data_IF_968052365307
#
_entry.id   IF_968052365307
#
_cell.length_a   1.000
_cell.length_b   1.000
_cell.length_c   1.000
_cell.angle_alpha   90.00
_cell.angle_beta   90.00
_cell.angle_gamma   90.00
#
_symmetry.space_group_name_H-M   'P 1'
#
loop_
_entity.id
_entity.type
_entity.pdbx_description
1 polymer ?
#
# COMPACT_ATOMS: atom_id res chain seq x y z
N UNK A 1 -34.46 -0.71 60.39
CA UNK A 1 -35.42 -0.88 59.46
C UNK A 1 -35.25 -0.31 57.88
N UNK A 2 -35.26 0.87 58.12
CA UNK A 2 -35.65 2.27 57.04
C UNK A 2 -34.21 2.35 56.44
N UNK A 3 -32.97 2.01 57.31
CA UNK A 3 -31.68 1.99 56.27
C UNK A 3 -31.24 1.36 55.46
N UNK A 4 -31.75 0.06 55.76
CA UNK A 4 -31.51 -1.52 54.90
C UNK A 4 -32.33 -1.21 53.53
N UNK A 5 -33.87 -0.27 53.62
CA UNK A 5 -34.78 -0.29 52.61
C UNK A 5 -33.95 0.82 51.90
N UNK A 6 -33.18 1.67 51.79
CA UNK A 6 -32.34 3.11 51.73
C UNK A 6 -31.44 2.43 50.56
N UNK A 7 -30.68 1.36 51.54
CA UNK A 7 -29.44 1.21 50.69
C UNK A 7 -29.77 -0.32 49.11
N UNK A 8 -30.91 -0.87 49.68
CA UNK A 8 -31.53 -1.45 48.63
C UNK A 8 -31.69 -0.75 47.05
N UNK A 9 -32.54 0.59 47.80
CA UNK A 9 -33.02 1.49 46.62
C UNK A 9 -31.80 2.27 46.08
N UNK A 10 -31.08 2.46 46.33
CA UNK A 10 -29.57 2.96 46.13
C UNK A 10 -28.70 1.78 45.41
N UNK A 11 -28.74 0.39 45.04
CA UNK A 11 -27.93 -0.32 44.23
C UNK A 11 -29.18 -0.43 43.36
N UNK A 12 -31.02 -0.39 43.31
CA UNK A 12 -31.44 -0.45 42.22
C UNK A 12 -31.56 0.50 41.25
N UNK A 13 -30.84 1.86 41.68
CA UNK A 13 -30.81 2.83 40.76
C UNK A 13 -29.29 3.15 40.19
N UNK A 14 -28.44 2.57 41.28
CA UNK A 14 -26.62 2.10 40.44
C UNK A 14 -27.06 1.40 39.44
N UNK A 15 -27.44 0.37 39.30
CA UNK A 15 -27.90 -0.96 37.91
C UNK A 15 -28.58 -0.75 37.10
N UNK A 16 -29.86 0.62 37.46
CA UNK A 16 -30.34 1.29 36.66
C UNK A 16 -29.82 2.26 35.71
N UNK A 17 -28.97 2.95 36.38
CA UNK A 17 -27.87 3.82 36.05
C UNK A 17 -26.79 3.12 35.06
N UNK A 18 -26.30 2.08 35.09
CA UNK A 18 -25.39 1.48 34.51
C UNK A 18 -25.55 0.54 33.29
N UNK A 19 -27.25 0.24 33.22
CA UNK A 19 -27.67 -0.29 32.52
C UNK A 19 -28.32 0.62 31.21
N UNK A 20 -28.56 2.10 31.84
CA UNK A 20 -28.55 3.32 30.64
C UNK A 20 -27.59 3.64 30.51
N UNK A 21 -26.27 3.89 30.98
CA UNK A 21 -24.97 4.07 30.73
C UNK A 21 -24.49 3.14 29.21
N UNK A 22 -25.12 1.60 29.71
CA UNK A 22 -24.59 0.54 28.38
C UNK A 22 -25.26 1.03 27.52
N UNK A 23 -26.74 1.21 27.60
CA UNK A 23 -27.39 1.67 26.47
C UNK A 23 -26.99 3.22 25.70
N UNK A 24 -26.52 4.25 25.92
CA UNK A 24 -25.91 5.06 25.90
C UNK A 24 -24.91 4.92 24.98
N UNK A 25 -24.14 3.85 25.84
CA UNK A 25 -22.79 3.48 24.55
C UNK A 25 -23.25 2.46 23.44
N UNK A 26 -24.93 2.17 23.19
CA UNK A 26 -25.49 1.37 22.01
C UNK A 26 -26.11 2.24 21.65
N UNK A 27 -25.77 3.64 21.03
CA UNK A 27 -26.66 4.49 20.50
C UNK A 27 -26.21 4.33 18.98
N UNK A 28 -27.39 4.09 18.16
CA UNK A 28 -27.50 3.62 16.86
C UNK A 28 -26.02 3.21 16.42
N UNK A 29 -26.56 1.53 16.53
CA UNK A 29 -25.93 0.30 15.12
C UNK A 29 -27.37 0.77 13.91
N UNK A 30 -26.98 2.02 13.29
CA UNK A 30 -28.12 2.05 11.47
C UNK A 30 -27.33 0.48 11.23
N UNK A 31 -28.40 -0.34 11.49
CA UNK A 31 -28.80 -1.73 10.72
C UNK A 31 -29.28 -1.20 9.23
N UNK A 32 -28.50 -0.12 8.69
CA UNK A 32 -28.08 -0.19 7.11
C UNK A 32 -27.18 -0.99 7.35
N UNK A 33 -27.48 -2.49 6.35
CA UNK A 33 -26.53 -2.64 5.34
C UNK A 33 -26.40 -1.43 4.28
N UNK A 34 -25.46 -0.63 4.29
CA UNK A 34 -25.17 0.46 3.63
C UNK A 34 -24.07 -0.50 2.34
N UNK A 35 -24.55 -1.01 1.88
CA UNK A 35 -23.26 -1.63 0.54
C UNK A 35 -22.89 -1.15 -0.18
N UNK A 36 -22.24 0.01 0.24
CA UNK A 36 -21.64 1.02 -0.56
C UNK A 36 -20.60 1.67 0.51
N UNK A 37 -19.36 1.45 -0.28
CA UNK A 37 -18.68 2.44 1.19
C UNK A 37 -17.88 4.23 0.12
N UNK A 38 -18.80 4.95 1.15
CA UNK A 38 -18.66 6.36 0.71
C UNK A 38 -17.08 7.08 0.34
N UNK A 39 -16.38 6.17 0.62
CA UNK A 39 -14.87 6.17 -0.39
C UNK A 39 -15.41 6.77 -1.18
N UNK A 40 -15.99 6.17 -2.12
CA UNK A 40 -16.69 6.42 -3.51
C UNK A 40 -17.26 7.62 -3.79
N UNK A 41 -17.17 8.82 -2.84
CA UNK A 41 -18.13 10.34 -3.02
C UNK A 41 -16.39 11.24 -3.11
N UNK A 42 -14.91 10.92 -2.72
CA UNK A 42 -14.15 11.92 -2.73
C UNK A 42 -14.11 12.53 -3.34
N UNK A 43 -13.45 14.25 -4.15
CA UNK A 43 -12.55 14.41 -5.19
C UNK A 43 -11.29 13.75 -4.97
N UNK A 44 -10.48 13.53 -6.63
CA UNK A 44 -9.58 13.40 -6.76
C UNK A 44 -8.05 14.75 -6.36
N UNK A 45 -7.38 14.41 -5.43
CA UNK A 45 -5.96 15.16 -5.24
C UNK A 45 -4.73 15.09 -5.80
N UNK A 46 -4.37 16.07 -6.91
CA UNK A 46 -3.03 15.56 -7.14
C UNK A 46 -2.20 15.89 -6.38
N UNK A 47 -1.30 14.92 -6.23
CA UNK A 47 -0.30 14.30 -5.30
C UNK A 47 1.50 15.62 -5.84
N UNK A 48 1.32 15.40 -6.69
CA UNK A 48 2.69 15.76 -7.66
C UNK A 48 2.62 14.90 -9.26
N UNK A 49 3.30 14.95 -10.31
CA UNK A 49 3.55 14.80 -11.56
C UNK A 49 4.83 13.83 -11.64
N UNK A 50 4.70 12.81 -12.65
CA UNK A 50 6.37 12.00 -12.56
C UNK A 50 6.46 12.10 -14.16
N UNK A 51 7.65 12.12 -14.58
CA UNK A 51 7.85 12.37 -15.97
C UNK A 51 9.07 11.86 -16.43
N UNK A 52 9.03 10.88 -17.40
CA UNK A 52 10.46 9.90 -17.68
C UNK A 52 10.25 10.08 -19.23
N UNK A 53 11.89 10.66 -19.69
CA UNK A 53 12.08 10.13 -21.30
C UNK A 53 11.84 9.06 -21.46
N UNK A 54 11.35 8.08 -22.28
CA UNK A 54 12.05 6.87 -22.90
C UNK A 54 13.31 6.57 -23.95
N UNK A 55 14.52 6.89 -23.41
CA UNK A 55 15.68 6.86 -24.09
C UNK A 55 16.67 7.06 -23.24
N UNK A 56 17.72 6.50 -23.95
CA UNK A 56 19.03 6.51 -23.01
C UNK A 56 19.67 8.09 -22.52
N UNK A 57 20.04 8.22 -21.29
CA UNK A 57 19.93 9.33 -20.17
C UNK A 57 18.94 10.07 -20.23
N UNK A 58 17.90 9.83 -20.44
CA UNK A 58 16.57 10.20 -20.95
C UNK A 58 16.04 10.93 -19.08
N UNK A 59 15.88 12.06 -19.13
CA UNK A 59 15.40 12.62 -17.99
C UNK A 59 14.36 12.09 -17.15
N UNK A 60 14.29 11.59 -15.61
CA UNK A 60 13.72 11.23 -14.67
C UNK A 60 13.13 12.42 -13.60
N UNK A 61 12.20 12.94 -13.90
CA UNK A 61 11.89 14.12 -13.19
C UNK A 61 10.68 14.29 -12.17
N UNK A 62 10.30 15.24 -11.64
CA UNK A 62 9.32 15.18 -10.41
C UNK A 62 8.91 16.32 -10.52
N UNK A 63 7.26 17.21 -10.40
CA UNK A 63 6.73 18.48 -10.28
C UNK A 63 5.84 18.10 -9.31
N UNK A 64 5.62 19.39 -7.87
CA UNK A 64 4.93 19.12 -7.25
C UNK A 64 3.95 20.22 -7.65
N UNK A 65 4.01 21.12 -8.18
CA UNK A 65 3.31 22.48 -8.86
C UNK A 65 2.71 22.14 -10.38
N UNK A 66 2.29 20.55 -10.31
CA UNK A 66 1.21 20.86 -11.21
C UNK A 66 1.87 21.03 -12.63
N UNK A 67 3.63 20.65 -12.78
CA UNK A 67 3.97 20.84 -14.04
C UNK A 67 4.92 22.37 -14.21
N UNK A 68 4.46 23.15 -13.49
CA UNK A 68 5.05 24.75 -13.62
C UNK A 68 6.97 24.63 -13.30
N UNK A 69 7.20 23.63 -12.32
CA UNK A 69 8.93 23.41 -12.45
C UNK A 69 9.19 22.01 -12.18
N UNK A 70 10.25 21.73 -12.38
CA UNK A 70 10.45 19.99 -12.28
C UNK A 70 11.87 19.67 -11.84
N UNK A 71 12.23 18.95 -11.07
CA UNK A 71 13.05 18.77 -10.22
C UNK A 71 13.90 17.38 -10.75
N UNK A 72 14.44 17.43 -11.38
CA UNK A 72 15.29 15.91 -11.67
C UNK A 72 15.79 15.24 -10.67
N UNK A 73 15.19 13.81 -10.76
CA UNK A 73 15.01 12.98 -10.14
C UNK A 73 16.52 11.36 -10.08
N UNK A 74 16.50 11.80 -11.66
CA UNK A 74 17.55 10.23 -12.38
C UNK A 74 17.59 10.84 -13.86
N UNK A 75 18.08 9.54 -14.28
CA UNK A 75 18.42 9.71 -15.84
C UNK A 75 17.92 7.76 -16.31
N UNK A 76 17.30 7.70 -17.63
CA UNK A 76 17.19 6.05 -17.98
C UNK A 76 18.34 6.04 -18.80
N UNK A 77 18.93 4.52 -18.21
CA UNK A 77 19.93 3.78 -18.17
C UNK A 77 19.40 3.05 -19.76
N UNK A 78 18.06 2.30 -19.65
CA UNK A 78 18.09 1.94 -20.75
C UNK A 78 16.26 1.71 -20.71
N UNK A 79 16.20 2.39 -22.36
CA UNK A 79 14.59 2.24 -22.39
C UNK A 79 13.67 1.18 -22.96
N UNK A 80 12.80 1.27 -22.82
CA UNK A 80 11.74 -0.22 -22.76
C UNK A 80 11.36 0.12 -24.45
N UNK A 81 10.85 -1.09 -25.25
CA UNK A 81 10.27 -1.04 -26.34
C UNK A 81 9.60 -2.55 -26.86
N UNK A 82 9.12 -2.94 -25.95
CA UNK A 82 8.53 -4.08 -25.58
C UNK A 82 7.51 -4.10 -24.77
N UNK A 83 6.56 -4.80 -24.55
CA UNK A 83 5.60 -5.32 -23.47
C UNK A 83 5.86 -6.74 -22.74
N UNK A 84 6.10 -6.93 -21.63
CA UNK A 84 6.09 -8.60 -21.38
C UNK A 84 4.17 -9.08 -21.45
N UNK A 85 3.96 -10.10 -22.50
CA UNK A 85 2.29 -10.20 -22.45
C UNK A 85 1.91 -10.93 -21.19
N UNK A 86 2.41 -11.29 -20.56
CA UNK A 86 2.01 -12.00 -19.09
C UNK A 86 2.71 -11.32 -17.87
N UNK A 87 2.28 -10.45 -17.26
CA UNK A 87 2.66 -9.81 -15.97
C UNK A 87 2.27 -10.43 -15.18
N UNK A 88 2.09 -10.23 -13.88
CA UNK A 88 1.85 -10.78 -12.27
C UNK A 88 0.34 -11.23 -12.20
N UNK A 89 0.30 -12.26 -11.42
CA UNK A 89 -1.26 -12.96 -11.69
C UNK A 89 -2.28 -11.54 -11.22
N UNK A 90 -1.99 -10.83 -10.05
CA UNK A 90 -2.82 -9.78 -9.50
C UNK A 90 -3.13 -8.66 -10.83
N UNK A 91 -2.15 -8.30 -11.87
CA UNK A 91 -1.92 -7.11 -12.67
C UNK A 91 -3.71 -7.14 -13.37
N UNK A 92 -4.47 -8.74 -13.49
CA UNK A 92 -5.44 -8.63 -14.00
C UNK A 92 -6.36 -8.04 -13.50
N UNK A 93 -6.03 -7.04 -12.53
CA UNK A 93 -7.57 -6.63 -11.80
C UNK A 93 -7.24 -4.82 -11.39
N UNK A 94 -6.53 -4.48 -12.94
CA UNK A 94 -6.29 -3.22 -13.03
C UNK A 94 -6.57 -3.25 -14.35
N UNK A 95 -7.22 -2.12 -14.64
CA UNK A 95 -7.37 -1.40 -16.24
C UNK A 95 -5.96 -1.49 -16.58
N UNK A 96 -6.62 -1.43 -17.99
CA UNK A 96 -4.93 -1.08 -19.48
C UNK A 96 -5.06 0.63 -18.73
N UNK A 97 -3.23 0.83 -19.54
CA UNK A 97 -2.61 2.27 -19.03
C UNK A 97 -3.02 2.85 -17.75
N UNK A 98 -2.21 1.76 -16.79
CA UNK A 98 -2.18 2.56 -15.38
C UNK A 98 -1.67 1.75 -14.47
N UNK A 99 -0.72 2.24 -13.30
CA UNK A 99 0.22 1.66 -12.36
C UNK A 99 -0.38 0.59 -11.81
N UNK A 100 -0.08 -0.36 -12.35
CA UNK A 100 -0.44 -1.76 -11.94
C UNK A 100 0.41 -2.29 -10.19
N UNK A 101 1.56 -1.93 -10.32
CA UNK A 101 2.17 -1.99 -9.27
C UNK A 101 2.78 -1.16 -8.68
N UNK A 102 3.54 -0.98 -7.41
CA UNK A 102 4.51 0.43 -7.22
C UNK A 102 5.21 -0.57 -5.83
N UNK A 103 6.29 -0.66 -6.33
CA UNK A 103 7.62 -1.14 -5.17
C UNK A 103 8.98 -0.46 -5.15
N UNK A 104 9.84 -0.51 -3.95
CA UNK A 104 10.71 -0.10 -3.49
C UNK A 104 11.76 -0.63 -4.50
N UNK A 105 11.33 -1.20 -5.22
CA UNK A 105 12.26 -1.82 -6.29
C UNK A 105 12.08 -2.17 -7.90
N UNK A 106 10.97 -2.15 -8.73
CA UNK A 106 10.06 -2.35 -9.47
C UNK A 106 8.80 -1.18 -9.35
N UNK A 107 8.10 -0.88 -10.46
CA UNK A 107 6.92 -0.32 -11.12
C UNK A 107 5.94 -0.98 -12.43
N UNK A 108 5.44 -1.16 -12.29
CA UNK A 108 4.49 -2.19 -13.27
C UNK A 108 3.25 -1.18 -13.61
N UNK A 109 3.58 -1.25 -14.94
CA UNK A 109 2.47 -0.54 -15.80
C UNK A 109 2.00 -1.35 -17.12
N UNK A 110 0.26 -1.80 -15.92
CA UNK A 110 -0.50 -2.28 -17.61
C UNK A 110 -0.86 -1.54 -18.87
N UNK A 111 -0.43 -2.50 -20.09
CA UNK A 111 -0.94 -1.94 -21.24
C UNK A 111 -2.25 -2.46 -21.63
N UNK A 112 -2.28 -3.80 -21.43
CA UNK A 112 -3.71 -4.69 -22.01
C UNK A 112 -3.91 -5.70 -20.95
N UNK A 113 -5.08 -6.48 -21.71
CA UNK A 113 -5.41 -7.51 -20.76
C UNK A 113 -5.15 -8.62 -21.55
N UNK A 114 -4.81 -9.48 -21.63
CA UNK A 114 -4.94 -10.79 -22.23
C UNK A 114 -5.72 -11.79 -21.73
N UNK A 115 -6.95 -12.13 -21.88
CA UNK A 115 -7.96 -13.43 -21.68
C UNK A 115 -7.92 -14.75 -21.62
N UNK A 116 -6.02 -15.02 -22.92
CA UNK A 116 -5.90 -16.40 -22.56
C UNK A 116 -5.02 -16.48 -21.57
N UNK A 117 -4.19 -15.69 -20.93
CA UNK A 117 -3.22 -15.33 -19.79
C UNK A 117 -3.95 -15.00 -18.34
N UNK A 118 -4.96 -15.11 -18.45
CA UNK A 118 -5.90 -14.59 -17.24
C UNK A 118 -4.77 -13.50 -16.69
N UNK A 119 -4.35 -12.34 -17.64
CA UNK A 119 -3.33 -11.59 -16.88
C UNK A 119 -2.62 -10.38 -17.72
N UNK A 120 -2.73 -9.17 -17.40
CA UNK A 120 -2.57 -7.84 -17.68
C UNK A 120 -1.13 -8.33 -18.86
N UNK A 121 -0.96 -7.55 -19.99
CA UNK A 121 0.02 -7.30 -21.17
C UNK A 121 0.65 -5.91 -19.66
N UNK A 122 1.97 -5.82 -19.22
CA UNK A 122 3.05 -5.07 -18.58
C UNK A 122 4.24 -4.29 -19.34
N UNK A 123 4.60 -3.29 -18.95
CA UNK A 123 5.88 -2.90 -18.87
C UNK A 123 6.39 -2.12 -17.86
N UNK A 124 7.92 -2.28 -17.46
CA UNK A 124 8.18 -2.11 -15.89
C UNK A 124 9.31 -1.03 -16.16
N UNK A 125 9.29 -0.10 -15.28
CA UNK A 125 10.39 0.83 -14.46
C UNK A 125 10.83 0.13 -13.31
N UNK A 126 12.36 -0.06 -13.53
CA UNK A 126 13.19 -0.79 -12.92
C UNK A 126 14.60 0.10 -12.30
N UNK A 127 14.89 0.06 -11.23
CA UNK A 127 16.52 0.77 -10.42
C UNK A 127 17.05 0.35 -10.74
N UNK A 128 18.23 0.95 -10.59
CA UNK A 128 19.60 0.65 -10.82
C UNK A 128 20.13 -0.93 -10.14
N UNK A 129 20.89 -1.46 -10.69
CA UNK A 129 21.60 -2.91 -10.00
C UNK A 129 20.52 -3.81 -9.73
N UNK A 130 18.99 -3.60 -10.48
CA UNK A 130 18.25 -4.77 -10.32
C UNK A 130 17.99 -5.62 -12.03
N UNK A 131 18.96 -6.99 -11.41
CA UNK A 131 19.38 -7.39 -12.77
C UNK A 131 17.69 -8.70 -12.76
N UNK A 132 16.84 -8.54 -14.34
CA UNK A 132 15.98 -9.35 -14.48
C UNK A 132 16.13 -10.73 -14.47
N UNK A 133 15.60 -11.15 -13.64
CA UNK A 133 15.74 -13.17 -13.45
C UNK A 133 14.68 -13.89 -14.49
N UNK A 134 14.95 -15.07 -14.87
CA UNK A 134 14.20 -15.45 -15.70
C UNK A 134 12.55 -15.57 -14.60
N UNK A 135 12.69 -15.47 -14.12
CA UNK A 135 11.24 -15.80 -12.77
C UNK A 135 10.66 -14.57 -12.77
N UNK A 136 10.94 -13.46 -13.37
CA UNK A 136 10.32 -12.30 -13.33
C UNK A 136 9.63 -11.17 -14.34
N UNK A 137 8.67 -10.84 -13.99
CA UNK A 137 7.40 -10.51 -14.74
C UNK A 137 8.31 -8.48 -15.50
N UNK A 138 9.00 -8.59 -15.80
CA UNK A 138 10.32 -7.33 -16.52
C UNK A 138 11.38 -8.11 -17.34
N UNK A 139 11.38 -7.69 -18.20
CA UNK A 139 12.60 -8.19 -19.28
C UNK A 139 13.54 -6.66 -19.98
N UNK A 140 14.86 -6.80 -20.39
CA UNK A 140 15.40 -5.64 -20.61
C UNK A 140 14.73 -4.77 -21.48
N UNK A 141 14.18 -5.82 -22.60
CA UNK A 141 13.89 -4.77 -23.55
C UNK A 141 11.95 -4.33 -23.08
N UNK A 142 11.41 -4.86 -22.40
CA UNK A 142 10.44 -4.77 -21.58
C UNK A 142 10.04 -3.72 -20.39
N UNK A 143 11.40 -3.01 -20.29
CA UNK A 143 11.88 -2.32 -18.64
C UNK A 143 12.16 -1.39 -19.07
N UNK A 144 11.80 -0.37 -18.74
CA UNK A 144 12.77 0.91 -18.57
C UNK A 144 14.20 0.70 -16.94
N UNK A 145 14.89 1.04 -17.97
CA UNK A 145 16.37 0.67 -16.58
C UNK A 145 16.24 2.42 -15.98
N UNK A 146 16.50 2.55 -14.77
CA UNK A 146 16.42 3.95 -14.21
C UNK A 146 18.23 3.64 -13.66
N UNK A 147 18.95 4.91 -13.49
CA UNK A 147 20.08 5.21 -12.33
C UNK A 147 19.63 5.61 -11.01
N UNK A 148 18.61 5.46 -10.76
CA UNK A 148 17.93 5.68 -9.75
C UNK A 148 17.84 4.36 -8.90
N UNK A 149 18.69 4.49 -7.07
CA UNK A 149 18.21 3.28 -6.60
C UNK A 149 17.13 2.59 -6.24
N UNK A 150 17.67 1.39 -5.74
CA UNK A 150 16.00 1.04 -4.74
C UNK A 150 16.06 1.60 -3.77
N UNK A 151 14.34 1.75 -3.31
CA UNK A 151 13.95 2.61 -2.41
C UNK A 151 14.14 4.14 -2.52
N UNK A 152 15.39 4.91 -3.47
CA UNK A 152 15.09 5.90 -3.75
C UNK A 152 14.71 6.31 -4.65
N UNK A 153 13.71 7.78 -4.65
CA UNK A 153 12.86 8.77 -6.11
C UNK A 153 11.79 7.89 -5.90
N UNK A 154 11.34 7.79 -7.03
CA UNK A 154 10.20 6.98 -7.96
C UNK A 154 10.01 5.15 -7.17
N UNK A 155 11.10 4.93 -6.24
CA UNK A 155 11.10 3.49 -5.83
C UNK A 155 10.69 3.90 -4.14
N UNK A 156 10.01 4.69 -3.84
CA UNK A 156 9.92 4.54 -2.51
C UNK A 156 10.47 5.66 -1.49
N UNK A 157 11.24 6.32 -2.43
CA UNK A 157 12.24 7.74 -1.87
C UNK A 157 11.00 8.94 -2.22
N UNK A 158 9.72 8.77 -2.09
CA UNK A 158 8.97 9.69 -1.46
C UNK A 158 8.04 10.22 -2.62
N UNK A 159 8.41 9.84 -4.00
CA UNK A 159 7.94 9.98 -5.17
C UNK A 159 7.27 8.79 -5.68
N UNK A 160 6.97 7.71 -5.14
CA UNK A 160 6.39 6.57 -5.75
C UNK A 160 4.70 6.52 -6.22
N UNK A 161 4.65 6.33 -7.35
CA UNK A 161 3.11 6.58 -8.00
C UNK A 161 2.04 5.89 -7.12
N UNK A 162 0.82 5.60 -6.75
CA UNK A 162 -0.20 4.70 -6.48
C UNK A 162 -0.84 3.67 -7.81
N UNK A 163 -1.19 3.10 -7.39
CA UNK A 163 -1.68 1.77 -8.00
C UNK A 163 -3.00 2.52 -8.38
N UNK A 164 -3.30 2.82 -9.47
CA UNK A 164 -4.29 2.99 -10.41
C UNK A 164 -4.32 4.33 -11.22
N UNK A 165 -2.94 5.13 -10.98
CA UNK A 165 -2.87 6.10 -11.80
C UNK A 165 -2.62 5.90 -12.93
N UNK A 166 -3.40 6.76 -13.69
CA UNK A 166 -3.11 6.83 -15.46
C UNK A 166 -1.63 6.98 -16.07
N UNK A 167 -1.49 6.23 -16.79
CA UNK A 167 0.01 6.75 -17.96
C UNK A 167 -0.68 7.97 -18.93
N UNK A 168 0.07 8.81 -19.21
CA UNK A 168 -0.63 9.68 -20.05
C UNK A 168 1.38 9.78 -21.18
N UNK A 169 1.13 10.28 -21.93
CA UNK A 169 2.02 10.51 -22.93
C UNK A 169 2.15 11.93 -23.71
N UNK A 170 3.61 12.36 -23.81
CA UNK A 170 3.79 13.29 -24.35
C UNK A 170 4.65 13.24 -25.62
N UNK A 171 4.43 13.46 -26.52
CA UNK A 171 4.70 13.90 -28.17
C UNK A 171 4.51 14.86 -28.70
N UNK A 172 5.30 15.40 -29.49
CA UNK A 172 5.12 16.43 -30.50
C UNK A 172 4.47 18.20 -29.58
N UNK A 173 5.02 18.23 -28.26
CA UNK A 173 4.38 19.07 -27.78
C UNK A 173 3.06 19.01 -27.08
N UNK A 174 2.40 17.85 -27.66
CA UNK A 174 0.84 17.45 -27.13
C UNK A 174 1.06 16.65 -25.80
N UNK A 175 -0.01 16.34 -24.79
CA UNK A 175 -0.05 15.17 -23.68
C UNK A 175 -1.23 14.47 -24.40
N UNK A 176 -1.18 13.18 -23.81
CA UNK A 176 -2.49 12.18 -24.36
C UNK A 176 -2.73 11.70 -23.27
N UNK A 177 -3.86 10.54 -23.16
CA UNK A 177 -4.05 9.67 -22.12
C UNK A 177 -3.39 8.24 -23.49
N UNK A 178 -2.61 7.58 -22.35
CA UNK A 178 -2.08 6.40 -23.16
C UNK A 178 -3.48 5.71 -23.51
N UNK A 179 -3.50 4.65 -24.93
CA UNK A 179 -4.42 3.93 -25.14
C UNK A 179 -4.13 2.46 -24.73
N UNK A 180 -5.52 2.00 -24.41
CA UNK A 180 -5.22 0.22 -24.49
C UNK A 180 -4.34 -0.54 -25.42
N UNK A 181 -3.18 -1.24 -25.34
CA UNK A 181 -2.35 -1.50 -26.38
C UNK A 181 -0.90 -1.09 -26.33
N UNK A 182 -0.63 -0.23 -25.52
CA UNK A 182 0.42 1.23 -26.18
C UNK A 182 1.36 0.51 -25.59
N UNK A 183 2.70 0.43 -26.20
CA UNK A 183 3.84 0.32 -25.98
C UNK A 183 5.07 1.52 -26.52
N UNK A 184 5.90 1.22 -24.97
CA UNK A 184 6.51 2.76 -24.96
C UNK A 184 7.40 2.69 -25.76
N UNK A 185 7.44 3.90 -26.45
CA UNK A 185 8.51 4.73 -28.05
C UNK A 185 9.51 4.78 -27.69
N UNK A 186 10.44 4.41 -28.34
CA UNK A 186 11.74 5.67 -28.10
C UNK A 186 11.63 6.96 -27.74
N UNK A 187 12.27 8.06 -27.41
CA UNK A 187 11.94 9.54 -27.47
C UNK A 187 10.65 9.96 -26.94
N UNK A 188 9.59 9.11 -26.43
CA UNK A 188 8.88 9.49 -25.70
C UNK A 188 8.69 9.78 -24.19
N UNK A 189 8.10 11.01 -23.80
CA UNK A 189 7.66 11.25 -22.29
C UNK A 189 6.70 10.43 -21.60
N UNK A 190 6.84 10.04 -20.82
CA UNK A 190 6.17 9.03 -20.18
C UNK A 190 5.51 10.06 -18.63
N UNK A 191 4.21 10.52 -18.76
CA UNK A 191 3.86 11.12 -17.52
C UNK A 191 2.71 10.45 -16.83
N UNK A 192 2.98 10.06 -15.52
CA UNK A 192 2.09 9.98 -14.57
C UNK A 192 1.68 11.15 -13.69
N UNK A 193 0.19 11.74 -14.06
CA UNK A 193 -0.07 12.32 -12.94
C UNK A 193 -0.57 11.76 -11.63
N UNK A 194 -0.01 11.72 -10.05
CA UNK A 194 -0.39 10.66 -9.21
C UNK A 194 -1.24 11.91 -8.54
N UNK A 195 -2.52 11.05 -8.39
CA UNK A 195 -3.82 11.90 -8.14
C UNK A 195 -3.82 10.70 -6.90
N UNK A 196 -4.95 10.86 -5.61
CA UNK A 196 -5.40 9.80 -4.75
C UNK A 196 -6.97 10.57 -4.08
N UNK A 197 -7.19 9.97 -3.72
CA UNK A 197 -8.71 10.27 -3.25
C UNK A 197 -8.23 11.13 -2.24
N UNK A 198 -9.36 12.42 -2.27
CA UNK A 198 -8.68 13.94 -1.45
C UNK A 198 -9.15 13.24 0.06
N UNK A 199 -10.30 12.25 0.54
CA UNK A 199 -10.81 11.83 2.22
C UNK A 199 -9.34 11.26 2.46
N UNK A 200 -8.63 11.64 3.50
CA UNK A 200 -7.59 11.45 4.07
C UNK A 200 -7.89 10.65 5.47
N UNK A 201 -8.05 9.11 5.12
CA UNK A 201 -7.49 8.23 5.92
C UNK A 201 -6.23 8.13 6.68
N UNK A 202 -6.32 8.49 8.43
CA UNK A 202 -5.21 8.82 9.01
C UNK A 202 -4.73 6.96 9.52
N UNK A 203 -5.20 6.08 9.59
CA UNK A 203 -5.24 4.76 9.84
C UNK A 203 -5.93 3.91 9.35
N UNK A 204 -5.41 2.81 8.94
CA UNK A 204 -5.88 1.47 8.77
C UNK A 204 -5.38 0.60 9.66
N UNK A 205 -6.62 0.07 10.28
CA UNK A 205 -6.08 -1.46 11.16
C UNK A 205 -6.79 -2.42 11.23
N UNK A 206 -6.01 -3.56 11.39
CA UNK A 206 -6.18 -4.98 11.24
C UNK A 206 -5.89 -5.17 12.87
N UNK A 207 -7.06 -6.23 13.14
CA UNK A 207 -7.38 -7.34 14.49
C UNK A 207 -6.72 -8.40 14.62
N UNK A 208 -5.64 -8.58 14.83
CA UNK A 208 -4.64 -9.98 13.74
C UNK A 208 -5.18 -11.37 14.43
N UNK A 209 -6.01 -11.88 14.20
CA UNK A 209 -6.70 -12.80 14.66
C UNK A 209 -7.64 -13.34 13.75
N UNK A 210 -8.54 -14.39 13.36
CA UNK A 210 -9.03 -15.27 12.77
C UNK A 210 -10.95 -14.11 13.18
N UNK A 211 -11.59 -13.93 12.24
CA UNK A 211 -13.17 -12.77 12.48
C UNK A 211 -12.42 -11.63 13.11
N UNK A 212 -11.07 -11.04 12.43
CA UNK A 212 -10.63 -9.76 13.47
C UNK A 212 -11.20 -8.63 12.61
N UNK A 213 -11.39 -7.51 13.20
CA UNK A 213 -11.92 -6.42 12.23
C UNK A 213 -10.81 -5.63 11.66
N UNK A 214 -11.36 -5.15 10.53
CA UNK A 214 -10.36 -4.17 9.56
C UNK A 214 -11.03 -2.83 9.94
N UNK A 215 -10.23 -1.67 10.44
CA UNK A 215 -11.20 -0.06 9.85
C UNK A 215 -10.08 0.66 9.84
N UNK A 216 -11.22 1.60 8.75
CA UNK A 216 -10.53 2.80 8.99
C UNK A 216 -10.81 4.22 9.90
N UNK A 217 -9.55 4.83 10.40
CA UNK A 217 -10.25 6.15 10.81
C UNK A 217 -9.52 7.23 10.12
N UNK A 218 -10.19 8.28 10.05
CA UNK A 218 -10.24 9.43 9.48
C UNK A 218 -9.53 10.43 10.16
N UNK A 219 -9.89 11.93 9.52
CA UNK A 219 -8.94 13.15 10.15
C UNK A 219 -9.83 13.57 11.58
N UNK A 220 -11.19 13.28 11.03
CA UNK A 220 -12.35 13.80 12.10
C UNK A 220 -12.03 13.14 13.23
N UNK A 221 -11.52 11.75 13.66
CA UNK A 221 -11.10 10.65 14.34
C UNK A 221 -12.23 9.53 13.85
N UNK A 222 -13.27 9.87 13.43
CA UNK A 222 -14.57 9.53 13.07
C UNK A 222 -13.72 8.15 12.59
N UNK A 223 -14.43 6.41 12.76
CA UNK A 223 -14.11 4.86 12.18
C UNK A 223 -15.06 4.31 11.95
N UNK A 224 -14.63 3.66 11.18
CA UNK A 224 -15.69 2.59 9.82
C UNK A 224 -14.77 1.04 9.78
N UNK A 225 -15.54 0.01 10.13
CA UNK A 225 -15.35 -1.26 9.77
C UNK A 225 -15.59 -1.08 8.14
N UNK A 226 -14.23 -2.03 7.80
CA UNK A 226 -14.20 -2.35 5.97
C UNK A 226 -14.62 -3.90 5.77
N UNK A 227 -14.13 -4.45 6.87
CA UNK A 227 -13.85 -6.37 6.50
C UNK A 227 -13.11 -6.97 8.10
N UNK A 228 -13.08 -7.93 7.50
CA UNK A 228 -12.43 -9.01 8.34
C UNK A 228 -11.48 -9.52 8.05
N UNK A 229 -10.56 -9.88 9.10
CA UNK A 229 -9.13 -10.66 9.22
C UNK A 229 -9.88 -12.40 9.18
N UNK A 230 -9.69 -13.02 7.66
CA UNK A 230 -9.99 -14.31 7.53
C UNK A 230 -8.33 -15.30 8.21
N UNK A 231 -7.55 -14.69 7.74
CA UNK A 231 -6.75 -15.55 8.75
C UNK A 231 -5.47 -14.77 8.93
N UNK A 232 -4.64 -14.85 10.41
CA UNK A 232 -4.16 -13.25 10.94
C UNK A 232 -2.28 -13.80 10.06
N UNK A 233 -1.50 -13.19 10.18
CA UNK A 233 -0.42 -13.05 10.36
C UNK A 233 0.40 -13.89 11.52
N UNK A 234 1.28 -15.11 11.89
CA UNK A 234 1.74 -15.20 12.71
C UNK A 234 3.32 -15.13 12.49
N UNK A 235 3.91 -15.31 11.06
CA UNK A 235 5.19 -15.64 10.96
C UNK A 235 5.47 -14.65 10.01
N UNK A 236 7.17 -14.40 9.59
CA UNK A 236 7.81 -13.92 8.50
C UNK A 236 8.67 -14.51 7.45
N UNK A 237 8.49 -14.06 6.43
CA UNK A 237 9.00 -14.71 5.10
C UNK A 237 10.01 -14.06 4.22
N UNK A 238 10.59 -14.71 2.97
CA UNK A 238 11.84 -14.06 2.60
C UNK A 238 11.24 -13.38 1.02
N UNK A 239 10.58 -12.20 1.68
CA UNK A 239 10.14 -11.60 0.38
C UNK A 239 11.16 -10.53 0.27
N UNK A 240 11.64 -10.50 -1.10
CA UNK A 240 13.30 -9.99 -1.53
C UNK A 240 13.45 -8.62 -1.48
N UNK A 241 12.36 -8.42 -2.01
CA UNK A 241 12.27 -6.68 -1.82
C UNK A 241 12.55 -5.88 -0.40
N UNK A 242 12.03 -6.68 0.67
CA UNK A 242 12.19 -6.04 1.61
C UNK A 242 13.79 -5.60 2.04
N UNK A 243 14.82 -6.12 1.84
CA UNK A 243 16.21 -5.72 1.19
C UNK A 243 16.30 -4.32 1.24
N UNK A 244 15.39 -3.35 0.45
CA UNK A 244 15.17 -2.22 0.25
C UNK A 244 14.34 -1.31 1.08
N UNK A 245 13.55 -1.96 1.77
CA UNK A 245 12.35 -1.20 3.06
C UNK A 245 13.34 -1.35 4.42
N UNK A 246 13.20 -0.20 5.30
CA UNK A 246 13.48 -1.09 6.73
C UNK A 246 12.23 -1.35 7.16
N UNK A 247 12.37 -1.55 8.23
CA UNK A 247 11.16 -2.58 9.55
C UNK A 247 10.57 -1.33 9.60
N UNK A 248 9.23 -1.80 9.66
CA UNK A 248 7.37 -0.86 9.65
C UNK A 248 7.17 -0.61 8.74
N UNK A 249 7.92 -0.31 7.02
CA UNK A 249 7.71 -0.20 5.98
C UNK A 249 6.79 -0.90 4.87
N UNK A 250 5.87 0.00 3.87
CA UNK A 250 5.36 -0.40 2.85
C UNK A 250 6.40 -0.81 1.65
N UNK A 251 6.78 -2.18 1.12
CA UNK A 251 7.84 -2.20 0.31
C UNK A 251 7.02 -1.94 -0.91
N UNK A 252 5.59 -2.68 -0.84
CA UNK A 252 5.46 -3.22 -2.51
C UNK A 252 3.67 -2.58 -1.97
N UNK A 253 3.01 -2.21 -2.56
CA UNK A 253 1.28 -2.41 -2.57
C UNK A 253 1.23 -2.53 -4.90
N UNK A 254 0.13 -3.59 -4.44
CA UNK A 254 -0.57 -4.22 -5.89
C UNK A 254 -1.58 -4.44 -5.48
N UNK A 255 -2.57 -4.87 -6.63
CA UNK A 255 -3.92 -5.20 -6.59
C UNK A 255 -4.57 -6.52 -5.98
N UNK A 256 -3.30 -7.31 -5.19
CA UNK A 256 -3.81 -8.78 -4.49
C UNK A 256 -2.75 -8.50 -3.21
N UNK A 257 -1.92 -7.44 -2.58
CA UNK A 257 -0.82 -7.80 -1.86
C UNK A 257 -0.47 -6.17 -1.69
N UNK A 258 -0.82 -5.92 0.18
CA UNK A 258 0.81 -5.05 0.50
C UNK A 258 1.34 -5.75 1.10
N UNK A 259 3.42 -5.54 0.79
CA UNK A 259 4.20 -6.17 1.27
C UNK A 259 4.54 -4.98 2.27
N UNK A 260 5.21 -5.86 3.30
CA UNK A 260 5.70 -5.07 5.04
C UNK A 260 6.95 -5.46 5.58
N UNK A 261 8.05 -4.96 5.16
CA UNK A 261 8.89 -5.01 6.20
C UNK A 261 9.11 -5.34 7.40
N UNK A 262 10.04 -6.28 7.70
CA UNK A 262 10.02 -6.58 9.35
C UNK A 262 11.63 -6.78 9.11
N UNK A 263 12.48 -6.28 8.70
CA UNK A 263 13.87 -6.36 8.79
C UNK A 263 14.59 -5.08 8.75
N UNK A 264 15.85 -5.16 9.15
CA UNK A 264 16.60 -3.77 8.92
C UNK A 264 17.32 -3.58 7.73
N UNK A 265 17.00 -2.39 7.33
CA UNK A 265 17.42 -2.22 5.95
C UNK A 265 18.68 -2.88 4.96
N UNK A 266 18.77 -3.12 4.04
CA UNK A 266 19.43 -4.46 3.88
C UNK A 266 19.50 -5.54 3.98
N UNK A 267 18.41 -6.13 4.72
CA UNK A 267 18.46 -8.14 5.26
C UNK A 267 16.87 -8.13 4.80
N UNK A 268 16.69 -9.13 5.08
CA UNK A 268 14.98 -9.92 4.28
C UNK A 268 14.56 -10.52 5.17
N UNK A 269 13.47 -9.99 5.29
CA UNK A 269 12.21 -10.85 6.69
C UNK A 269 10.69 -9.78 6.16
N UNK A 270 9.48 -10.28 5.78
CA UNK A 270 8.53 -9.62 5.87
C UNK A 270 6.82 -9.84 5.78
N UNK A 271 6.00 -9.51 5.81
CA UNK A 271 4.63 -10.26 5.63
C UNK A 271 3.85 -9.62 4.62
N UNK A 272 3.26 -10.32 4.27
CA UNK A 272 1.80 -9.86 3.25
C UNK A 272 0.75 -9.58 3.73
N UNK A 273 0.09 -8.35 3.04
CA UNK A 273 -1.57 -8.99 3.37
C UNK A 273 -2.36 -8.97 2.34
N UNK A 274 -3.09 -9.62 2.13
CA UNK A 274 -3.80 -10.32 0.58
C UNK A 274 -5.43 -9.98 0.97
N UNK A 275 -6.14 -10.08 -0.40
CA UNK A 275 -7.42 -10.16 -0.41
C UNK A 275 -7.56 -11.95 -0.90
N UNK A 276 -9.01 -12.16 0.03
CA UNK A 276 -9.36 -13.46 -0.68
C UNK A 276 -8.83 -13.99 -1.68
N UNK A 277 -9.34 -13.45 -2.54
CA UNK A 277 -9.67 -14.65 -4.07
C UNK A 277 -8.14 -14.51 -4.61
N UNK A 278 -7.05 -13.44 -4.03
CA UNK A 278 -5.67 -13.48 -4.24
C UNK A 278 -5.54 -14.74 -3.61
N UNK A 279 -5.74 -15.24 -2.42
CA UNK A 279 -5.24 -16.34 -1.68
C UNK A 279 -5.20 -17.48 -2.40
N UNK A 280 -6.20 -17.96 -3.47
CA UNK A 280 -6.45 -19.22 -4.21
C UNK A 280 -5.80 -19.15 -5.43
N UNK A 281 -5.23 -17.88 -6.23
CA UNK A 281 -4.84 -18.04 -7.12
C UNK A 281 -3.46 -18.60 -7.62
N UNK A 282 -3.46 -19.43 -8.43
CA UNK A 282 -2.28 -20.32 -8.27
C UNK A 282 -0.68 -20.54 -8.00
N UNK A 283 0.00 -19.40 -7.92
CA UNK A 283 1.30 -18.88 -7.44
C UNK A 283 1.02 -18.64 -5.88
N UNK A 284 -0.10 -18.68 -5.26
CA UNK A 284 -0.51 -18.48 -4.19
C UNK A 284 -0.54 -19.76 -3.16
N UNK A 285 -0.79 -20.91 -3.96
CA UNK A 285 -1.45 -22.26 -3.03
C UNK A 285 -0.70 -22.48 -1.38
N UNK A 286 0.29 -21.78 -1.52
CA UNK A 286 1.13 -22.23 0.13
C UNK A 286 0.10 -20.85 1.25
N UNK A 287 -0.16 -19.46 0.86
CA UNK A 287 -0.77 -18.54 1.90
C UNK A 287 -1.56 -19.20 2.64
N UNK A 288 -2.45 -19.92 2.35
CA UNK A 288 -3.54 -20.59 3.23
C UNK A 288 -2.88 -21.70 4.18
N UNK A 289 -1.95 -22.50 3.79
CA UNK A 289 -0.81 -23.24 4.93
C UNK A 289 0.12 -22.20 5.72
N UNK A 290 0.73 -21.15 4.94
CA UNK A 290 2.01 -20.61 5.86
C UNK A 290 1.33 -19.64 6.67
N UNK A 291 2.10 -18.88 7.31
CA UNK A 291 1.74 -17.81 8.88
C UNK A 291 2.26 -16.50 7.68
N UNK A 292 2.98 -16.45 6.90
CA UNK A 292 3.42 -15.08 6.49
C UNK A 292 2.39 -14.34 5.69
N UNK A 293 0.84 -14.75 5.61
CA UNK A 293 0.20 -13.60 5.38
C UNK A 293 -1.14 -13.77 6.26
N UNK A 294 -1.28 -12.36 5.82
CA UNK A 294 -3.07 -11.96 6.17
C UNK A 294 -3.79 -12.03 5.30
N UNK A 295 -4.95 -13.17 5.29
CA UNK A 295 -5.86 -12.77 4.69
C UNK A 295 -6.93 -11.74 5.07
N UNK A 296 -7.15 -11.69 4.05
CA UNK A 296 -8.18 -10.31 4.48
C UNK A 296 -9.52 -10.52 3.82
N UNK A 297 -10.72 -10.00 3.78
CA UNK A 297 -12.05 -9.92 3.22
C UNK A 297 -13.17 -9.07 3.51
N UNK A 298 -13.82 -8.56 2.28
CA UNK A 298 -14.89 -7.63 2.57
C UNK A 298 -16.10 -8.20 4.08
N UNK A 299 -16.86 -7.56 4.31
CA UNK A 299 -18.23 -7.75 5.43
C UNK A 299 -19.12 -8.09 4.62
N UNK A 300 -19.25 -7.98 3.22
CA UNK A 300 -20.11 -8.54 2.24
C UNK A 300 -19.62 -9.88 1.86
N UNK A 301 -20.89 -11.31 1.79
CA UNK A 301 -20.28 -12.49 1.16
C UNK A 301 -19.88 -12.09 -0.42
N UNK A 302 -20.64 -11.00 -0.63
CA UNK A 302 -20.24 -10.82 -2.34
C UNK A 302 -19.25 -10.15 -2.93
N UNK A 303 -18.75 -9.01 -1.72
CA UNK A 303 -17.66 -8.37 -1.82
C UNK A 303 -16.36 -8.47 -2.64
N UNK A 304 -15.02 -8.03 -3.09
CA UNK A 304 -14.12 -7.90 -3.36
C UNK A 304 -13.07 -6.72 -3.38
N UNK A 305 -11.97 -7.26 -3.19
CA UNK A 305 -11.05 -6.22 -2.58
C UNK A 305 -9.70 -6.46 -3.88
N UNK A 306 -9.56 -7.24 -4.32
CA UNK A 306 -9.04 -7.16 -5.34
C UNK A 306 -8.88 -6.51 -6.52
N UNK A 307 -7.69 -4.95 -6.39
CA UNK A 307 -7.95 -4.10 -7.20
C UNK A 307 -8.72 -3.05 -6.73
N UNK A 308 -8.98 -2.82 -5.10
CA UNK A 308 -10.44 -1.82 -5.10
C UNK A 308 -9.75 -1.36 -4.27
N UNK A 309 -10.21 0.45 -3.78
CA UNK A 309 -9.49 1.37 -2.62
C UNK A 309 -10.19 0.41 -1.43
N UNK A 310 -9.36 0.98 -0.39
CA UNK A 310 -8.10 1.48 0.39
C UNK A 310 -7.39 0.83 -0.16
N UNK A 311 -6.96 -0.63 0.20
CA UNK A 311 -6.04 -1.40 0.33
C UNK A 311 -5.26 -2.11 -0.52
N UNK A 312 -6.03 -2.11 -2.03
CA UNK A 312 -5.18 -2.23 -3.18
C UNK A 312 -4.98 -1.56 -4.49
N UNK A 313 -5.51 -0.33 -4.19
CA UNK A 313 -5.88 0.59 -5.13
C UNK A 313 -5.84 2.38 -4.44
N UNK A 314 -5.11 3.17 -5.11
CA UNK A 314 -4.83 4.39 -4.55
C UNK A 314 -4.80 4.93 -3.42
N UNK A 315 -4.31 4.21 -2.58
CA UNK A 315 -4.46 5.13 -1.40
C UNK A 315 -2.77 4.94 -0.53
N UNK A 316 -2.17 3.42 -0.57
CA UNK A 316 -1.20 2.81 -0.27
C UNK A 316 0.21 2.80 -1.22
N UNK A 317 1.11 3.40 -0.77
CA UNK A 317 2.20 2.99 -1.61
C UNK A 317 3.81 3.23 -0.75
N UNK A 318 4.76 2.68 -1.26
CA UNK A 318 6.13 2.94 -0.76
C UNK A 318 6.61 4.63 -0.08
N UNK A 319 6.58 4.95 0.81
CA UNK A 319 7.22 6.70 1.30
C UNK A 319 8.13 6.46 2.56
N UNK A 320 9.35 6.39 2.21
CA UNK A 320 10.16 6.63 3.17
C UNK A 320 11.46 6.79 2.91
N UNK A 321 11.92 7.46 3.47
CA UNK A 321 13.15 8.15 3.44
C UNK A 321 13.98 8.36 4.46
N UNK A 322 15.43 7.22 4.39
CA UNK A 322 16.49 7.05 5.77
C UNK A 322 16.59 8.21 6.56
N UNK A 323 17.01 9.56 5.49
CA UNK A 323 17.40 10.51 5.78
C UNK A 323 16.83 11.99 5.80
N UNK A 324 15.57 11.54 6.17
CA UNK A 324 14.51 12.83 6.49
C UNK A 324 15.04 13.80 7.13
N UNK A 325 15.56 13.75 8.24
CA UNK A 325 15.93 14.38 9.76
C UNK A 325 16.48 15.38 8.98
N UNK A 326 17.58 15.23 8.09
CA UNK A 326 18.76 15.95 7.49
C UNK A 326 18.74 16.62 6.88
N UNK A 327 17.08 17.62 6.10
CA UNK A 327 16.73 18.13 5.33
C UNK A 327 16.18 19.28 6.11
N UNK A 328 15.83 20.71 5.59
CA UNK A 328 15.10 21.49 5.76
C UNK A 328 13.75 21.12 5.90
N UNK A 329 13.24 20.63 4.83
CA UNK A 329 11.84 20.16 4.58
C UNK A 329 11.54 18.42 5.89
N UNK A 330 12.04 18.56 6.63
CA UNK A 330 12.19 17.22 7.59
C UNK A 330 10.97 17.08 8.35
N UNK A 331 9.79 18.27 8.35
CA UNK A 331 8.57 17.97 9.32
C UNK A 331 7.91 17.20 8.43
N UNK A 332 7.57 18.16 6.74
CA UNK A 332 6.65 17.76 5.93
C UNK A 332 6.93 16.06 4.98
N UNK A 333 8.69 16.03 5.34
CA UNK A 333 9.06 14.44 4.89
C UNK A 333 8.61 13.36 5.85
N UNK A 334 8.85 13.38 7.31
CA UNK A 334 7.96 12.76 8.45
C UNK A 334 7.19 12.57 8.11
N UNK A 335 5.48 13.39 8.02
CA UNK A 335 4.72 13.51 8.20
C UNK A 335 3.98 12.83 6.58
N UNK A 336 5.06 12.66 5.58
CA UNK A 336 4.55 12.68 4.31
C UNK A 336 4.65 10.73 4.04
N UNK A 337 5.00 9.95 5.16
CA UNK A 337 5.10 8.67 5.16
C UNK A 337 3.98 8.04 5.20
N UNK A 338 4.69 6.40 4.85
CA UNK A 338 3.59 5.72 5.16
C UNK A 338 4.22 4.58 6.68
N UNK A 339 3.51 4.40 7.68
CA UNK A 339 4.38 3.66 8.55
C UNK A 339 3.18 2.72 8.97
N UNK A 340 4.06 1.07 8.74
CA UNK A 340 3.39 -0.09 9.80
C UNK A 340 3.68 0.01 10.81
N UNK A 341 3.11 -0.36 11.81
CA UNK A 341 3.19 -0.97 13.19
C UNK A 341 2.30 -1.95 13.52
N UNK A 342 2.75 -2.51 14.53
CA UNK A 342 2.34 -3.64 15.66
C UNK A 342 2.03 -3.25 16.89
N UNK A 343 0.94 -4.05 17.60
CA UNK A 343 0.69 -4.08 19.03
C UNK A 343 0.55 -5.84 19.12
N UNK A 344 1.90 -5.51 20.60
CA UNK A 344 1.66 -6.98 20.87
C UNK A 344 1.06 -6.81 22.31
N UNK A 345 -0.02 -7.97 22.61
CA UNK A 345 -0.98 -7.97 23.30
C UNK A 345 -1.64 -6.55 23.90
N UNK A 346 -2.05 -6.04 24.71
CA UNK A 346 -2.84 -4.56 25.11
C UNK A 346 -1.20 -3.80 25.10
N UNK A 347 -0.08 -4.12 25.01
CA UNK A 347 1.43 -3.10 24.87
C UNK A 347 0.82 -2.01 24.05
N UNK A 348 1.83 -1.07 23.71
CA UNK A 348 1.89 0.33 22.93
C UNK A 348 2.40 -0.22 21.60
N UNK A 349 1.88 0.84 20.38
CA UNK A 349 2.17 0.57 19.21
C UNK A 349 4.03 1.16 18.78
N UNK A 350 4.08 -0.21 18.52
CA UNK A 350 5.53 -0.28 17.83
C UNK A 350 6.26 -0.45 16.26
N UNK A 351 6.95 0.17 15.63
CA UNK A 351 7.32 -0.78 14.73
C UNK A 351 7.36 -2.31 14.71
N UNK A 352 7.34 -3.38 13.26
CA UNK A 352 7.63 -4.27 13.28
C UNK A 352 8.96 -4.54 13.77
N UNK A 353 9.15 -5.98 15.03
CA UNK A 353 10.25 -6.09 15.19
C UNK A 353 11.11 -6.62 14.29
N UNK A 354 12.23 -5.98 14.26
CA UNK A 354 13.15 -6.27 13.58
C UNK A 354 13.85 -7.72 13.10
N UNK A 355 13.86 -8.30 12.49
CA UNK A 355 14.21 -9.80 12.46
C UNK A 355 14.85 -9.79 11.25
N UNK A 356 15.54 -11.20 11.36
CA UNK A 356 16.45 -11.16 9.66
C UNK A 356 16.16 -12.74 9.27
N UNK A 357 16.40 -12.93 7.90
CA UNK A 357 15.93 -14.43 7.39
C UNK A 357 17.36 -14.45 6.67
N UNK A 358 18.19 -15.73 6.52
CA UNK A 358 19.04 -15.38 5.20
C UNK A 358 18.74 -15.53 3.79
N UNK A 359 19.17 -15.04 3.25
CA UNK A 359 18.76 -14.65 1.81
C UNK A 359 18.68 -16.02 0.83
N UNK A 360 19.57 -16.87 1.06
CA UNK A 360 19.27 -18.03 0.24
C UNK A 360 18.63 -18.51 0.33
N UNK A 361 16.97 -18.66 -1.19
CA UNK A 361 15.92 -19.19 -0.61
C UNK A 361 16.35 -20.76 -1.31
N UNK A 362 17.45 -21.27 -1.58
CA UNK A 362 17.38 -23.00 -1.61
C UNK A 362 17.43 -23.65 0.02
N UNK A 363 17.86 -22.23 1.08
CA UNK A 363 17.43 -23.02 2.55
C UNK A 363 16.28 -22.84 2.87
N UNK A 364 15.69 -23.88 3.41
CA UNK A 364 14.05 -24.06 4.46
C UNK A 364 14.47 -22.34 5.10
N UNK A 365 12.67 -22.31 5.15
CA UNK A 365 12.41 -21.33 6.08
C UNK A 365 13.27 -21.74 7.33
N UNK A 366 13.78 -21.08 8.85
CA UNK A 366 13.92 -21.56 10.03
C UNK A 366 12.59 -21.34 10.38
N UNK A 367 12.87 -22.59 11.73
CA UNK A 367 11.14 -22.90 12.27
C UNK A 367 10.51 -21.54 13.03
N UNK A 368 11.00 -20.64 13.92
CA UNK A 368 11.45 -19.77 14.20
C UNK A 368 10.09 -18.48 13.37
N UNK A 369 10.65 -18.55 12.20
CA UNK A 369 10.17 -17.62 11.00
C UNK A 369 8.91 -18.18 11.18
N UNK A 370 8.06 -19.01 11.22
CA UNK A 370 6.94 -19.16 11.38
C UNK A 370 5.89 -18.90 12.61
N UNK A 371 6.74 -18.58 14.35
CA UNK A 371 6.26 -17.87 14.66
C UNK A 371 6.30 -16.36 15.29
N UNK A 372 7.47 -15.43 14.62
CA UNK A 372 8.05 -13.92 14.64
C UNK A 372 6.77 -13.56 14.57
N UNK A 373 5.65 -13.24 14.47
CA UNK A 373 4.19 -12.35 14.99
C UNK A 373 3.39 -12.90 15.37
N UNK A 374 3.86 -14.25 16.27
CA UNK A 374 2.63 -14.70 17.05
C UNK A 374 2.31 -14.13 18.04
N UNK A 375 2.76 -13.15 19.10
CA UNK A 375 2.35 -12.24 19.73
C UNK A 375 2.14 -11.01 19.29
N UNK A 376 1.20 -10.71 18.09
CA UNK A 376 1.11 -9.13 17.51
C UNK A 376 -0.30 -9.86 17.70
N UNK A 377 -1.17 -8.92 18.46
CA UNK A 377 -2.49 -8.68 18.56
C UNK A 377 -3.12 -8.15 17.11
N UNK A 378 -2.34 -6.86 16.95
CA UNK A 378 -3.12 -5.94 15.67
C UNK A 378 -1.70 -5.56 15.30
N UNK A 379 -2.06 -4.80 14.14
CA UNK A 379 -1.12 -4.23 12.86
C UNK A 379 -1.84 -3.01 12.35
N UNK A 380 -1.14 -2.08 12.27
CA UNK A 380 -1.67 -0.79 11.76
C UNK A 380 -0.96 0.09 10.56
N UNK A 381 -1.32 0.69 9.51
CA UNK A 381 -0.77 1.50 8.39
C UNK A 381 -1.58 2.63 8.85
N UNK A 382 -0.47 3.68 8.79
CA UNK A 382 -0.26 5.21 9.93
C UNK A 382 -0.10 5.28 8.24
N UNK A 383 -1.18 6.65 7.79
CA UNK A 383 -1.49 7.33 6.18
C UNK A 383 -0.52 8.60 6.47
N UNK A 384 -0.09 8.95 5.36
CA UNK A 384 0.63 10.48 5.38
C UNK A 384 -0.77 12.03 6.30
N UNK A 385 0.01 12.17 6.88
CA UNK A 385 -0.71 13.84 7.52
C UNK A 385 -0.69 15.01 6.24
N UNK A 386 -1.55 15.13 5.68
CA UNK A 386 -1.22 16.34 5.26
C UNK A 386 -1.29 17.54 6.46
N UNK A 387 0.17 18.50 6.68
CA UNK A 387 -0.01 19.94 7.34
C UNK A 387 -0.85 20.41 6.86
N UNK A 388 -2.31 20.47 7.20
CA UNK A 388 -3.11 21.67 7.17
C UNK A 388 -2.37 23.19 7.90
N UNK A 389 -1.84 23.71 7.25
CA UNK A 389 -2.00 25.15 7.53
C UNK A 389 -2.97 26.00 7.61
N UNK A 390 -3.78 25.75 8.95
CA UNK A 390 -5.29 26.01 9.35
C UNK A 390 -4.92 27.89 9.10
N UNK A 391 -5.62 28.38 8.45
CA UNK A 391 -5.66 29.31 7.43
C UNK A 391 -4.55 30.67 8.57
N UNK A 392 -3.93 31.01 8.48
CA UNK A 392 -3.08 32.30 8.99
C UNK A 392 -4.23 33.07 8.76
N UNK A 393 -5.23 33.69 10.01
CA UNK A 393 -5.58 34.99 9.81
C UNK A 393 -5.27 36.10 9.12
N UNK A 394 -5.48 36.79 7.86
CA UNK A 394 -4.61 38.05 7.63
C UNK A 394 -4.88 38.88 8.56
N UNK A 395 -3.98 39.27 8.51
CA UNK A 395 -3.55 40.74 9.51
C UNK A 395 -3.61 41.85 8.66
#
# INVERSE_FOLDING_TARGET
>A
MRAFRNFQLAIYAAVIALLTVSRAWAGEQDNGIVSRCPILHSEFAEHFRLRLLNEPDGEIAVSTDKGLTWERLGRVLRHAEKVTPKGFTASKWVEPVQVAATAVNAIHITTDYDPEADRAAVFSIIPKGIVPTGSSFYSPSSSIITDIAPGEGIFGGGFAPLVGNRLWVERGGETYLAEKGYVPGRGESLLIVVEGFANQITRLVFENREEGFIWLQFQDGSRRVIGRVLRPVRGVGRFTGTKYAAAGRVRANHPGVIDVSCSPLGSIAGFQIIPEAHSHSPEMGRALTMTQWMIVAPLSPDGHWEGMPPLFYQYIRPDYRPNDLRFPDWRERLLSRFLVEVRRGDGPWSPCHSVELDPDLSKPLPEWANYALMDVTAIRILFPVSGGEGGRPSR
#
